data_IF_890754895149
#
_entry.id   IF_890754895149
#
_cell.length_a   1.000
_cell.length_b   1.000
_cell.length_c   1.000
_cell.angle_alpha   90.00
_cell.angle_beta   90.00
_cell.angle_gamma   90.00
#
_symmetry.space_group_name_H-M   'P 1'
#
loop_
_entity.id
_entity.type
_entity.pdbx_description
1 polymer ?
#
# COMPACT_ATOMS: atom_id res chain seq x y z
N UNK A 1 -5.56 6.51 17.48
CA UNK A 1 -4.96 5.83 16.54
C UNK A 1 -5.64 5.36 15.64
N UNK A 2 -5.78 5.28 14.59
CA UNK A 2 -6.14 4.28 13.25
C UNK A 2 -5.66 3.42 12.82
N UNK A 3 -6.25 2.40 12.31
CA UNK A 3 -6.35 1.08 11.68
C UNK A 3 -6.79 0.78 10.54
N UNK A 4 -5.91 0.52 9.65
CA UNK A 4 -6.56 0.04 8.59
C UNK A 4 -6.57 -1.48 8.65
N UNK A 5 -8.11 -2.44 8.50
CA UNK A 5 -7.66 -3.41 8.78
C UNK A 5 -7.53 -4.00 7.41
N UNK A 6 -6.91 -5.32 6.82
CA UNK A 6 -7.20 -5.73 6.04
C UNK A 6 -7.82 -7.20 6.40
N UNK A 7 -8.12 -7.86 5.62
CA UNK A 7 -8.60 -9.23 5.92
C UNK A 7 -8.61 -9.86 4.24
N UNK A 8 -8.24 -10.91 4.17
CA UNK A 8 -7.83 -11.86 2.71
C UNK A 8 -9.39 -12.20 2.99
N UNK A 9 -9.66 -12.73 1.99
CA UNK A 9 -10.91 -13.46 1.18
C UNK A 9 -10.28 -14.67 0.80
N UNK A 10 -9.89 -14.62 -0.74
CA UNK A 10 -9.70 -15.42 -1.58
C UNK A 10 -8.65 -15.00 -2.16
N UNK A 11 -8.08 -16.05 -3.26
CA UNK A 11 -7.33 -15.71 -4.38
C UNK A 11 -7.75 -15.78 -5.49
N UNK A 12 -7.64 -14.92 -6.63
CA UNK A 12 -8.39 -14.90 -7.88
C UNK A 12 -8.73 -15.99 -8.51
N UNK A 13 -9.55 -16.50 -9.32
CA UNK A 13 -9.83 -17.89 -10.43
C UNK A 13 -9.19 -17.87 -11.41
N UNK A 14 -9.39 -16.32 -12.17
CA UNK A 14 -9.31 -15.69 -13.08
C UNK A 14 -7.44 -15.00 -13.04
N UNK A 15 -6.42 -15.31 -13.79
CA UNK A 15 -5.10 -15.08 -14.29
C UNK A 15 -5.32 -13.50 -15.04
N UNK A 16 -4.51 -12.61 -14.49
CA UNK A 16 -4.93 -11.62 -15.43
C UNK A 16 -3.63 -11.57 -16.82
N UNK A 17 -3.82 -10.83 -17.52
CA UNK A 17 -3.23 -10.62 -18.75
C UNK A 17 -1.48 -10.80 -18.98
N UNK A 18 -0.90 -10.58 -17.42
CA UNK A 18 0.13 -10.85 -17.41
C UNK A 18 0.35 -12.47 -16.87
N UNK A 19 -0.66 -13.28 -16.40
CA UNK A 19 -0.23 -14.80 -16.09
C UNK A 19 -0.45 -14.80 -14.50
N UNK A 20 -0.86 -13.79 -13.75
CA UNK A 20 -0.72 -13.86 -12.18
C UNK A 20 -1.87 -13.50 -11.85
N UNK A 21 -2.15 -14.68 -10.55
CA UNK A 21 -3.60 -14.60 -9.77
C UNK A 21 -3.46 -12.73 -8.75
N UNK A 22 -3.95 -12.92 -8.14
CA UNK A 22 -4.51 -11.86 -7.43
C UNK A 22 -4.63 -12.43 -6.07
N UNK A 23 -4.35 -12.11 -4.76
CA UNK A 23 -4.89 -12.03 -3.18
C UNK A 23 -5.79 -10.36 -3.00
N UNK A 24 -7.40 -11.31 -3.07
CA UNK A 24 -8.25 -10.19 -2.58
C UNK A 24 -8.56 -10.08 -1.48
N UNK A 25 -8.64 -9.36 -0.50
CA UNK A 25 -9.24 -9.14 0.53
C UNK A 25 -10.23 -7.99 0.34
N UNK A 26 -11.11 -7.71 1.64
CA UNK A 26 -11.34 -6.67 2.57
C UNK A 26 -10.73 -5.61 3.00
N UNK A 27 -11.08 -4.36 3.31
CA UNK A 27 -10.61 -3.39 4.23
C UNK A 27 -11.56 -2.35 4.80
N UNK A 28 -11.20 -2.28 6.12
CA UNK A 28 -11.74 -1.02 6.97
C UNK A 28 -11.05 0.21 7.34
N UNK A 29 -11.02 1.26 7.65
CA UNK A 29 -10.16 1.89 8.33
C UNK A 29 -11.14 2.26 9.73
N UNK A 30 -10.74 1.48 10.95
CA UNK A 30 -11.12 2.55 11.91
C UNK A 30 -10.31 3.59 12.51
N UNK A 31 -11.24 4.05 13.57
CA UNK A 31 -10.70 4.96 14.33
C UNK A 31 -10.69 4.09 15.26
N UNK A 32 -10.07 5.12 16.71
CA UNK A 32 -9.88 4.64 17.84
C UNK A 32 -11.17 3.68 18.81
N UNK A 33 -11.80 4.07 18.43
CA UNK A 33 -13.24 3.79 19.43
C UNK A 33 -13.77 2.63 18.39
N UNK A 34 -13.53 1.99 17.12
CA UNK A 34 -13.86 1.23 16.34
C UNK A 34 -14.54 1.60 15.11
N UNK A 35 -15.10 2.74 15.24
CA UNK A 35 -16.19 3.09 14.12
C UNK A 35 -15.15 3.04 12.71
N UNK A 36 -16.24 2.60 11.68
CA UNK A 36 -15.68 2.23 10.36
C UNK A 36 -15.56 3.91 9.78
N UNK A 37 -14.22 4.21 9.56
CA UNK A 37 -14.07 5.80 8.66
C UNK A 37 -14.55 5.36 6.96
N UNK A 38 -14.05 4.53 6.30
CA UNK A 38 -14.23 3.95 5.08
C UNK A 38 -13.98 2.94 5.12
N UNK A 39 -14.34 1.90 3.66
CA UNK A 39 -14.14 0.30 3.54
C UNK A 39 -14.35 0.47 2.02
N UNK A 40 -13.49 -0.78 1.66
CA UNK A 40 -13.01 -1.11 0.48
C UNK A 40 -12.61 -2.77 0.27
N UNK A 41 -11.84 -3.14 -0.82
CA UNK A 41 -11.35 -4.28 -1.33
C UNK A 41 -9.60 -4.01 -1.01
N UNK A 42 -8.93 -4.96 -0.76
CA UNK A 42 -7.54 -5.26 -1.11
C UNK A 42 -7.19 -5.99 -2.33
N UNK A 43 -5.65 -5.75 -2.70
CA UNK A 43 -5.34 -6.60 -3.77
C UNK A 43 -3.93 -6.85 -3.42
N UNK A 44 -3.11 -7.89 -3.62
CA UNK A 44 -1.97 -8.03 -3.55
C UNK A 44 -1.28 -9.21 -4.06
N UNK A 45 -0.06 -9.51 -4.25
CA UNK A 45 0.16 -10.65 -4.85
C UNK A 45 -0.41 -11.95 -4.20
N UNK A 46 -0.88 -13.00 -5.90
CA UNK A 46 -1.47 -14.33 -5.49
C UNK A 46 -0.79 -15.55 -4.84
N UNK A 47 0.68 -14.92 -4.81
CA UNK A 47 1.80 -16.23 -4.55
C UNK A 47 1.40 -16.06 -2.94
N UNK A 48 2.42 -16.88 -2.34
CA UNK A 48 2.32 -16.99 -0.75
C UNK A 48 3.22 -15.59 -0.56
N UNK A 49 2.81 -15.73 1.14
CA UNK A 49 3.53 -14.62 2.41
C UNK A 49 4.50 -14.88 2.38
N UNK A 50 5.59 -13.80 2.32
CA UNK A 50 7.05 -14.13 2.40
C UNK A 50 7.94 -12.59 2.89
N UNK A 51 8.70 -12.67 3.65
CA UNK A 51 9.88 -11.09 3.51
C UNK A 51 10.84 -11.45 2.81
N UNK A 52 11.29 -11.86 2.21
CA UNK A 52 12.35 -12.09 0.99
C UNK A 52 12.15 -10.83 0.23
N UNK A 53 12.94 -9.81 0.64
CA UNK A 53 13.32 -9.01 -0.46
C UNK A 53 13.30 -9.15 -2.19
N UNK A 54 13.19 -8.77 -2.62
CA UNK A 54 13.46 -8.31 -4.59
C UNK A 54 12.41 -9.82 -4.95
N UNK A 55 11.14 -10.16 -4.53
CA UNK A 55 10.38 -11.09 -4.87
C UNK A 55 9.23 -10.20 -4.95
N UNK A 56 8.48 -11.19 -5.56
CA UNK A 56 7.20 -10.93 -5.83
C UNK A 56 6.14 -11.54 -5.17
N UNK A 57 6.09 -11.13 -3.76
CA UNK A 57 5.61 -12.42 -2.52
C UNK A 57 4.70 -11.41 -2.12
N UNK A 58 2.83 -12.18 -1.83
CA UNK A 58 2.35 -11.72 -0.60
C UNK A 58 2.82 -11.13 0.49
N UNK A 59 2.31 -10.14 1.35
CA UNK A 59 2.95 -9.75 2.20
C UNK A 59 2.45 -10.48 3.46
N UNK A 60 3.71 -10.24 4.55
CA UNK A 60 3.36 -11.37 5.66
C UNK A 60 2.42 -10.83 6.42
N UNK A 61 1.29 -11.58 6.93
CA UNK A 61 0.20 -11.36 7.84
C UNK A 61 0.95 -10.61 9.05
N UNK A 62 0.65 -9.46 9.56
CA UNK A 62 1.12 -8.36 10.36
C UNK A 62 0.35 -7.34 10.66
N UNK A 63 1.10 -6.45 11.93
CA UNK A 63 0.80 -5.06 11.62
C UNK A 63 1.74 -4.24 11.14
N UNK A 64 1.74 -3.26 10.29
CA UNK A 64 2.17 -2.41 10.27
C UNK A 64 2.47 -0.93 9.85
N UNK A 65 3.89 -0.40 10.13
CA UNK A 65 3.70 1.21 10.64
C UNK A 65 3.99 1.87 8.89
N UNK A 66 3.47 2.97 8.73
CA UNK A 66 3.51 3.62 7.60
C UNK A 66 4.60 4.54 7.86
N UNK A 67 5.14 5.16 7.03
CA UNK A 67 6.16 6.61 6.57
C UNK A 67 5.96 6.95 4.68
N UNK A 68 6.14 8.12 5.07
CA UNK A 68 6.50 9.03 4.03
C UNK A 68 7.45 9.03 2.98
N UNK A 69 6.97 8.79 1.62
CA UNK A 69 8.79 8.24 0.84
C UNK A 69 8.57 8.80 -0.59
N UNK A 70 10.03 9.05 -1.07
CA UNK A 70 9.69 9.16 -2.60
C UNK A 70 9.65 7.83 -3.43
N UNK A 71 8.99 7.85 -4.23
CA UNK A 71 8.76 6.65 -4.97
C UNK A 71 8.84 6.28 -6.24
N UNK A 72 8.76 5.71 -6.99
CA UNK A 72 8.47 5.52 -8.74
C UNK A 72 6.84 4.73 -8.90
N UNK A 73 6.39 5.03 -8.09
CA UNK A 73 5.05 3.72 -8.38
C UNK A 73 4.04 4.49 -8.34
N UNK A 74 2.64 3.85 -9.15
CA UNK A 74 1.79 4.58 -9.54
C UNK A 74 1.30 5.43 -8.02
N UNK A 75 1.34 6.97 -8.06
CA UNK A 75 -0.11 7.54 -7.04
C UNK A 75 -1.32 8.30 -7.40
N UNK A 76 -1.70 8.98 -6.84
CA UNK A 76 -3.01 9.35 -7.13
C UNK A 76 -2.69 10.21 -8.27
N UNK A 77 -3.10 10.69 -9.49
CA UNK A 77 -3.50 12.10 -9.94
C UNK A 77 -3.21 12.79 -9.65
N UNK A 78 -3.19 13.43 -8.47
CA UNK A 78 -2.99 14.77 -7.92
C UNK A 78 -1.90 15.31 -7.91
N UNK A 79 -1.62 16.50 -7.96
CA UNK A 79 -0.45 17.67 -7.71
C UNK A 79 -0.04 17.67 -6.23
N UNK A 80 -0.98 17.15 -5.04
CA UNK A 80 -0.37 16.69 -3.94
C UNK A 80 0.38 15.61 -3.79
N UNK A 81 0.39 14.27 -4.50
CA UNK A 81 1.41 12.82 -3.94
C UNK A 81 2.23 12.99 -5.27
N UNK A 82 1.52 13.15 -6.78
CA UNK A 82 2.70 13.16 -8.33
C UNK A 82 3.04 14.15 -8.55
N UNK A 83 4.43 14.15 -8.91
CA UNK A 83 5.41 15.24 -9.22
C UNK A 83 5.66 15.78 -8.36
N UNK A 84 6.01 15.75 -7.13
CA UNK A 84 5.44 16.91 -6.04
C UNK A 84 6.97 17.36 -5.99
N UNK A 85 7.50 18.76 -5.78
CA UNK A 85 8.62 19.41 -5.13
C UNK A 85 9.36 18.70 -4.38
N UNK A 86 10.73 19.07 -4.21
CA UNK A 86 11.28 18.47 -3.43
C UNK A 86 11.23 19.35 -1.48
N UNK A 87 11.12 20.09 -1.71
CA UNK A 87 11.52 21.14 -0.18
C UNK A 87 10.17 20.77 0.42
N UNK A 88 8.89 20.90 -0.63
CA UNK A 88 7.23 20.30 -0.23
C UNK A 88 7.36 19.39 0.80
N UNK A 89 8.44 18.47 0.50
CA UNK A 89 8.06 17.08 1.62
C UNK A 89 9.42 16.37 1.80
N UNK A 90 10.58 16.99 1.61
CA UNK A 90 11.82 16.53 2.30
C UNK A 90 11.68 16.44 4.03
N UNK A 91 10.69 17.28 4.49
CA UNK A 91 10.72 17.08 6.05
C UNK A 91 9.81 16.55 6.41
N UNK A 92 9.37 15.60 5.71
CA UNK A 92 7.72 14.48 5.74
C UNK A 92 8.97 13.48 5.42
N UNK A 93 9.54 13.46 4.83
CA UNK A 93 10.56 12.20 4.19
C UNK A 93 11.52 12.02 4.86
N UNK A 94 12.12 11.06 5.55
CA UNK A 94 13.58 10.53 6.14
C UNK A 94 14.47 10.83 5.29
N UNK A 95 15.58 12.03 6.10
CA UNK A 95 16.73 12.59 5.18
C UNK A 95 17.49 10.52 4.54
N UNK A 96 17.74 9.77 5.19
CA UNK A 96 18.18 8.59 3.71
C UNK A 96 17.21 8.03 3.27
N UNK A 97 16.07 8.74 2.13
CA UNK A 97 15.40 8.65 1.39
C UNK A 97 15.56 9.62 0.52
N UNK A 98 16.27 10.64 0.79
CA UNK A 98 16.05 11.83 -0.10
C UNK A 98 16.98 11.65 -1.38
N UNK A 99 17.70 10.59 -1.11
CA UNK A 99 18.99 10.18 -2.96
C UNK A 99 17.67 9.56 -3.66
N UNK A 100 16.41 8.72 -3.44
CA UNK A 100 15.58 8.28 -4.47
C UNK A 100 14.91 9.81 -5.29
N UNK A 101 14.48 11.02 -4.84
CA UNK A 101 14.18 11.91 -5.62
C UNK A 101 15.37 12.45 -5.84
N UNK A 102 16.61 12.85 -5.29
CA UNK A 102 17.70 13.98 -5.94
C UNK A 102 18.83 13.29 -6.98
N UNK A 103 19.15 11.69 -6.65
CA UNK A 103 19.62 11.18 -7.60
C UNK A 103 18.88 10.13 -8.31
N UNK A 104 18.08 9.78 -8.37
CA UNK A 104 16.68 8.32 -8.86
C UNK A 104 15.89 9.37 -9.89
N UNK A 105 15.74 10.63 -9.36
CA UNK A 105 14.36 10.89 -9.39
C UNK A 105 12.79 10.63 -9.57
N UNK A 106 12.91 10.48 -8.58
CA UNK A 106 11.54 9.44 -8.04
C UNK A 106 10.49 10.83 -7.37
N UNK A 107 9.98 11.43 -7.88
CA UNK A 107 8.90 12.99 -8.10
C UNK A 107 7.89 12.37 -7.57
N UNK A 108 7.21 11.38 -7.02
CA UNK A 108 5.97 11.13 -6.74
C UNK A 108 6.18 10.43 -4.72
N UNK A 109 4.99 11.59 -4.68
CA UNK A 109 5.54 11.01 -2.74
C UNK A 109 4.52 9.93 -2.48
N UNK A 110 4.97 8.39 -1.61
CA UNK A 110 4.18 7.28 -1.65
C UNK A 110 4.38 7.23 -0.12
N UNK A 111 2.69 6.16 0.31
CA UNK A 111 3.12 5.55 1.64
C UNK A 111 3.83 4.17 1.64
N UNK A 112 4.63 3.86 2.14
CA UNK A 112 5.94 2.66 2.28
C UNK A 112 5.74 1.74 3.96
N UNK A 113 5.28 1.28 3.57
CA UNK A 113 5.59 0.17 5.27
C UNK A 113 6.53 -0.27 5.58
N UNK A 114 6.49 -0.85 6.85
CA UNK A 114 7.27 -0.76 7.78
C UNK A 114 7.48 -1.53 8.97
N UNK A 115 7.92 -2.31 9.22
CA UNK A 115 7.54 -3.16 10.98
C UNK A 115 9.08 -2.35 11.65
N UNK A 116 9.16 -1.93 12.80
CA UNK A 116 10.07 -2.26 13.54
C UNK A 116 10.82 -3.19 14.04
N UNK A 117 9.53 -4.34 14.41
CA UNK A 117 10.49 -5.80 14.53
C UNK A 117 11.40 -6.66 13.40
N UNK A 118 10.93 -5.86 12.54
CA UNK A 118 11.92 -6.46 11.08
C UNK A 118 12.87 -4.94 10.37
N UNK A 119 13.57 -4.26 11.02
CA UNK A 119 14.10 -3.17 9.94
C UNK A 119 14.31 -3.46 8.79
N UNK A 120 14.93 -4.72 8.17
CA UNK A 120 15.07 -5.08 7.11
C UNK A 120 13.72 -5.47 6.24
N UNK A 121 13.22 -5.37 6.24
CA UNK A 121 11.94 -5.33 5.80
C UNK A 121 11.51 -4.18 4.59
N UNK A 122 12.16 -3.09 5.14
CA UNK A 122 11.58 -2.12 4.23
C UNK A 122 12.65 -2.46 3.07
N UNK A 123 13.79 -2.96 2.91
CA UNK A 123 14.54 -3.59 1.75
C UNK A 123 13.34 -3.95 0.84
N UNK A 124 12.28 -4.75 1.48
CA UNK A 124 10.92 -4.71 0.33
C UNK A 124 10.63 -3.99 -0.49
N UNK A 125 10.58 -2.40 -0.01
CA UNK A 125 9.90 -1.25 -0.83
C UNK A 125 8.81 -1.87 -1.20
N UNK A 126 8.27 -2.48 0.10
CA UNK A 126 6.69 -2.49 0.02
C UNK A 126 5.76 -0.85 0.25
N UNK A 127 4.73 -0.73 -1.04
CA UNK A 127 3.83 0.29 -0.96
C UNK A 127 2.41 0.59 -0.66
N UNK A 128 1.97 1.47 -0.24
CA UNK A 128 0.47 1.51 -0.67
C UNK A 128 0.12 2.29 -2.23
N UNK A 129 -0.15 1.53 -3.19
CA UNK A 129 -0.19 2.24 -4.66
C UNK A 129 -1.27 2.01 -5.51
N UNK A 130 -1.88 2.96 -6.47
CA UNK A 130 -2.82 2.24 -7.55
C UNK A 130 -2.41 1.47 -8.55
N UNK A 131 -3.65 0.52 -8.78
CA UNK A 131 -2.94 -0.91 -9.76
C UNK A 131 -4.27 -1.54 -9.14
N UNK A 132 -4.94 -2.89 -9.62
CA UNK A 132 -6.19 -4.01 -10.06
C UNK A 132 -5.75 -5.39 -9.56
N UNK A 133 -4.62 -5.70 -10.12
CA UNK A 133 -4.64 -7.09 -10.25
C UNK A 133 -3.19 -7.65 -10.19
N UNK A 134 -2.65 -8.88 -9.62
CA UNK A 134 -1.01 -9.13 -9.76
C UNK A 134 -0.10 -8.69 -10.41
N UNK A 135 -0.56 -8.64 -11.73
CA UNK A 135 0.92 -7.43 -12.21
C UNK A 135 0.89 -6.42 -11.95
N UNK A 136 -0.10 -5.64 -11.62
CA UNK A 136 0.38 -4.37 -10.75
C UNK A 136 0.72 -4.53 -9.87
N UNK A 137 0.61 -4.88 -8.55
CA UNK A 137 0.81 -5.34 -7.20
C UNK A 137 2.46 -5.21 -7.13
N UNK A 138 3.63 -5.57 -8.20
CA UNK A 138 5.14 -6.35 -7.77
C UNK A 138 5.23 -5.73 -6.13
N UNK A 139 4.73 -6.48 -5.49
CA UNK A 139 5.06 -7.13 -3.94
C UNK A 139 4.51 -5.67 -3.05
N UNK A 140 3.83 -5.26 -3.96
CA UNK A 140 2.67 -4.33 -2.57
C UNK A 140 1.65 -4.60 -2.80
N UNK A 141 0.85 -3.07 -1.81
CA UNK A 141 -0.52 -3.26 -1.57
C UNK A 141 -1.37 -2.43 -2.35
N UNK A 142 -2.08 -3.05 -2.74
CA UNK A 142 -3.28 -2.27 -3.68
C UNK A 142 -4.27 -1.94 -2.95
N UNK A 143 -5.11 -0.61 -2.96
CA UNK A 143 -6.34 -0.38 -2.37
C UNK A 143 -7.32 -0.18 -3.84
N UNK A 144 -8.79 -0.38 -3.62
CA UNK A 144 -9.82 -0.70 -4.08
C UNK A 144 -11.32 0.01 -3.74
N UNK A 145 -12.21 0.09 -4.19
CA UNK A 145 -13.84 0.33 -3.73
C UNK A 145 -14.91 -0.28 -4.58
N UNK A 146 -14.17 -1.29 -5.68
CA UNK A 146 -15.31 -2.23 -5.73
C UNK A 146 -13.93 -3.39 -6.25
N UNK A 147 -14.62 -5.17 -7.05
CA UNK A 147 -13.92 -5.74 -6.83
C UNK A 147 -14.24 -7.14 -8.38
N UNK A 148 -13.79 -7.50 -8.93
CA UNK A 148 -13.86 -8.11 -10.29
C UNK A 148 -12.98 -9.66 -9.93
N UNK A 149 -13.52 -10.40 -11.20
CA UNK A 149 -12.83 -11.80 -11.02
C UNK A 149 -11.30 -11.73 -11.17
N UNK A 150 -10.48 -11.23 -11.51
CA UNK A 150 -9.25 -11.01 -11.60
C UNK A 150 -8.67 -10.04 -10.35
N UNK A 151 -9.41 -8.98 -9.60
CA UNK A 151 -8.84 -8.30 -8.55
C UNK A 151 -10.07 -7.01 -8.10
N UNK A 152 -9.33 -5.90 -8.19
CA UNK A 152 -9.86 -4.67 -7.67
C UNK A 152 -10.08 -3.53 -8.63
N UNK A 153 -10.96 -2.96 -8.41
CA UNK A 153 -11.42 -1.74 -9.11
C UNK A 153 -11.43 -0.48 -8.18
N UNK A 154 -11.54 0.87 -9.67
CA UNK A 154 -11.29 2.16 -8.37
C UNK A 154 -10.59 2.31 -7.58
N UNK A 155 -8.97 1.99 -8.23
CA UNK A 155 -8.04 1.92 -7.24
C UNK A 155 -7.40 3.47 -6.92
N UNK A 156 -7.65 3.96 -8.03
CA UNK A 156 -6.96 5.81 -8.24
C UNK A 156 -7.88 6.52 -6.92
N UNK A 157 -8.89 6.41 -6.73
CA UNK A 157 -9.98 7.29 -5.85
C UNK A 157 -9.87 6.58 -4.35
N UNK A 158 -9.65 4.99 -4.11
CA UNK A 158 -9.61 4.60 -2.87
C UNK A 158 -8.26 4.87 -2.19
N UNK A 159 -7.35 4.71 -3.03
CA UNK A 159 -5.76 5.30 -2.19
C UNK A 159 -5.39 7.16 -2.27
N UNK A 160 -6.09 7.32 -3.79
CA UNK A 160 -6.60 9.04 -3.05
C UNK A 160 -7.14 9.65 -1.21
N UNK A 161 -8.19 8.65 -1.31
CA UNK A 161 -9.06 8.99 -0.22
C UNK A 161 -7.53 8.27 0.74
N UNK A 162 -6.93 6.95 1.40
CA UNK A 162 -6.26 7.20 1.94
C UNK A 162 -4.90 8.12 2.37
N UNK A 163 -4.65 8.38 1.25
CA UNK A 163 -3.35 9.43 1.12
C UNK A 163 -4.16 10.55 1.63
N UNK A 164 -5.29 10.99 1.22
CA UNK A 164 -5.31 12.29 1.97
C UNK A 164 -5.71 12.27 3.49
N UNK A 165 -6.01 11.23 3.91
CA UNK A 165 -6.59 10.61 5.19
C UNK A 165 -5.37 10.66 6.17
N UNK A 166 -4.33 10.01 5.56
CA UNK A 166 -2.91 9.44 6.48
C UNK A 166 -2.18 10.87 6.54
N UNK A 167 -2.62 12.18 5.12
CA UNK A 167 -1.65 13.14 5.51
C UNK A 167 -2.49 14.17 6.46
N UNK A 168 -3.48 13.95 6.05
CA UNK A 168 -4.56 15.00 7.25
C UNK A 168 -4.43 14.68 8.76
N UNK A 169 -4.63 13.13 9.47
CA UNK A 169 -4.43 12.75 10.50
C UNK A 169 -2.80 12.79 11.33
N UNK A 170 -1.65 12.68 10.23
CA UNK A 170 -0.07 12.46 10.30
C UNK A 170 -0.07 10.36 10.03
N UNK A 171 0.93 10.40 9.37
CA UNK A 171 1.10 9.15 9.07
C UNK A 171 1.56 8.45 10.47
N UNK A 172 2.04 8.64 11.26
CA UNK A 172 2.50 8.06 12.82
C UNK A 172 1.30 7.78 13.48
N UNK A 173 0.04 8.08 13.02
CA UNK A 173 -1.28 8.01 13.85
C UNK A 173 -1.88 6.64 13.10
N UNK A 174 -1.58 6.07 12.04
CA UNK A 174 -2.03 4.92 11.26
C UNK A 174 -1.28 4.07 10.97
N UNK A 175 -1.74 2.72 11.66
CA UNK A 175 -1.18 1.25 10.82
C UNK A 175 -1.92 0.66 10.27
N UNK A 176 -1.45 -0.49 9.31
CA UNK A 176 -2.32 -1.33 8.64
C UNK A 176 -2.05 -2.82 9.36
N UNK A 177 -3.27 -3.61 9.41
CA UNK A 177 -3.05 -4.34 10.18
C UNK A 177 -3.38 -6.05 9.28
N UNK A 178 -2.79 -6.75 8.76
CA UNK A 178 -3.44 -7.17 7.45
C UNK A 178 -3.44 -8.68 8.15
N UNK A 179 -4.33 -9.19 7.82
CA UNK A 179 -4.40 -10.47 8.44
C UNK A 179 -5.05 -12.09 7.47
N UNK A 180 -4.58 -13.30 7.94
CA UNK A 180 -4.58 -14.29 6.84
C UNK A 180 -6.21 -14.45 6.23
N UNK A 181 -6.16 -15.33 5.54
CA UNK A 181 -7.60 -15.73 5.09
C UNK A 181 -7.83 -16.50 5.95
N UNK A 182 -8.73 -17.04 6.57
CA UNK A 182 -9.30 -17.94 7.88
C UNK A 182 -9.71 -19.16 7.29
N UNK A 183 -9.05 -20.12 7.61
CA UNK A 183 -9.06 -21.48 7.18
C UNK A 183 -10.57 -21.85 7.14
#
# INVERSE_FOLDING_TARGET
MYQLIIKRTHISSQKDSAGELTTIGTYELKDAQGNVIFSGYSAENGTKSSDEALKDYRIMPRTYKLKWCFTKVAVPKSERFRNVPFEAWSDKVESKYHERYTKWGFKNAGLLLYTPELPSFENRTIYVHIGNSGKDTQACLLLGKGVSEMGITNSTEAVREFYEFVLKVGVENVEICINELAE
#
